data_IF_963814870254
#
_entry.id   IF_963814870254
#
_cell.length_a   1.000
_cell.length_b   1.000
_cell.length_c   1.000
_cell.angle_alpha   90.00
_cell.angle_beta   90.00
_cell.angle_gamma   90.00
#
_symmetry.space_group_name_H-M   'P 1'
#
loop_
_entity.id
_entity.type
_entity.pdbx_description
1 polymer ?
#
# COMPACT_ATOMS: atom_id res chain seq x y z
N UNK A 1 3.51 -13.77 65.37
CA UNK A 1 4.50 -13.70 64.24
C UNK A 1 3.95 -12.43 63.19
N UNK A 2 3.17 -11.52 63.40
CA UNK A 2 2.83 -10.31 62.91
C UNK A 2 3.76 -9.34 62.93
N UNK A 3 4.62 -8.87 63.57
CA UNK A 3 5.55 -7.72 63.60
C UNK A 3 6.60 -7.91 63.18
N UNK A 4 7.24 -9.32 62.78
CA UNK A 4 8.40 -9.35 61.88
C UNK A 4 8.04 -8.83 60.18
N UNK A 5 6.84 -9.49 60.07
CA UNK A 5 6.58 -9.20 58.51
C UNK A 5 6.32 -7.14 58.20
N UNK A 6 5.93 -6.40 58.80
CA UNK A 6 6.27 -4.67 59.07
C UNK A 6 7.58 -4.78 58.85
N UNK A 7 8.62 -5.43 59.79
CA UNK A 7 10.22 -5.09 59.72
C UNK A 7 10.93 -5.29 58.07
N UNK A 8 10.38 -6.36 57.93
CA UNK A 8 11.11 -7.02 56.46
C UNK A 8 10.35 -6.22 55.44
N UNK A 9 8.98 -5.72 55.50
CA UNK A 9 8.68 -4.95 54.60
C UNK A 9 9.10 -3.14 54.37
N UNK A 10 9.45 -2.69 55.99
CA UNK A 10 9.95 -1.17 56.05
C UNK A 10 11.45 -1.60 55.27
N UNK A 11 12.17 -2.15 56.24
CA UNK A 11 13.74 -2.25 55.71
C UNK A 11 13.47 -2.31 54.01
N UNK A 12 13.15 -3.08 53.72
CA UNK A 12 13.35 -3.89 51.88
C UNK A 12 12.57 -2.19 51.09
N UNK A 13 11.64 -1.72 51.30
CA UNK A 13 11.67 -0.05 51.11
C UNK A 13 12.68 0.71 51.49
N UNK A 14 12.49 0.68 52.34
CA UNK A 14 13.94 1.65 52.61
C UNK A 14 15.26 1.39 51.82
N UNK A 15 15.75 0.23 51.86
CA UNK A 15 16.87 -0.28 50.67
C UNK A 15 16.12 0.21 49.48
N UNK A 16 15.44 -0.27 48.56
CA UNK A 16 14.79 0.46 47.15
C UNK A 16 14.75 2.05 47.11
N UNK A 17 14.09 2.30 48.25
CA UNK A 17 13.69 3.92 47.90
C UNK A 17 15.22 4.42 47.96
N UNK A 18 16.36 4.42 48.81
CA UNK A 18 17.46 4.57 48.47
C UNK A 18 18.64 4.49 47.12
N UNK A 19 17.97 3.55 46.62
CA UNK A 19 18.51 2.60 46.07
C UNK A 19 17.94 3.56 44.35
N UNK A 20 16.62 3.68 44.27
CA UNK A 20 15.85 4.83 43.54
C UNK A 20 16.28 6.47 43.30
N UNK A 21 16.71 6.56 44.84
CA UNK A 21 17.32 8.14 45.15
C UNK A 21 18.58 8.22 44.07
N UNK A 22 19.36 7.31 44.21
CA UNK A 22 20.98 7.62 44.09
C UNK A 22 20.70 7.46 42.53
N UNK A 23 20.30 6.67 41.98
CA UNK A 23 20.11 5.74 40.31
C UNK A 23 18.96 7.26 40.01
N UNK A 24 18.03 8.00 40.21
CA UNK A 24 17.11 8.98 39.88
C UNK A 24 17.27 8.87 38.04
N UNK A 25 18.40 9.54 38.06
CA UNK A 25 18.88 10.49 36.75
C UNK A 25 18.95 8.88 35.55
N UNK A 26 19.15 7.95 35.97
CA UNK A 26 18.63 6.65 34.66
C UNK A 26 17.64 6.24 35.39
N UNK A 27 16.53 6.08 35.75
CA UNK A 27 15.05 5.67 36.11
C UNK A 27 14.65 6.46 35.28
N UNK A 28 14.83 8.25 35.42
CA UNK A 28 14.18 9.29 34.49
C UNK A 28 14.52 9.28 33.29
N UNK A 29 15.88 8.58 32.88
CA UNK A 29 16.55 8.60 31.38
C UNK A 29 15.63 7.31 30.82
N UNK A 30 15.05 6.31 31.63
CA UNK A 30 14.55 5.35 31.29
C UNK A 30 13.28 5.16 30.65
N UNK A 31 12.51 5.97 31.61
CA UNK A 31 10.66 6.48 31.50
C UNK A 31 11.21 7.82 30.68
N UNK A 32 11.70 8.51 30.69
CA UNK A 32 12.08 9.07 29.01
C UNK A 32 11.81 8.04 27.65
N UNK A 33 12.68 7.71 27.49
CA UNK A 33 12.45 6.35 27.02
C UNK A 33 11.42 5.80 26.25
N UNK A 34 10.95 4.92 27.45
CA UNK A 34 9.81 4.82 27.43
C UNK A 34 8.64 5.36 26.95
N UNK A 35 8.46 6.46 27.11
CA UNK A 35 7.52 7.70 26.12
C UNK A 35 7.78 7.58 25.21
N UNK A 36 9.17 8.09 24.75
CA UNK A 36 9.74 8.04 22.82
C UNK A 36 9.17 6.74 22.66
N UNK A 37 9.27 5.50 23.22
CA UNK A 37 8.90 3.88 22.36
C UNK A 37 7.45 3.85 22.32
N UNK A 38 6.64 4.25 23.28
CA UNK A 38 5.51 4.55 22.40
C UNK A 38 4.67 5.24 21.79
N UNK A 39 5.34 6.58 22.03
CA UNK A 39 5.03 7.60 20.94
C UNK A 39 5.08 7.51 19.43
N UNK A 40 6.47 6.19 18.93
CA UNK A 40 6.78 5.68 18.13
C UNK A 40 6.13 4.54 17.73
N UNK A 41 5.86 3.90 18.87
CA UNK A 41 4.81 2.88 18.35
C UNK A 41 3.43 3.24 18.14
N UNK A 42 2.43 4.28 18.34
CA UNK A 42 1.46 4.63 17.93
C UNK A 42 1.53 5.30 16.82
N UNK A 43 3.02 6.34 16.24
CA UNK A 43 2.89 6.90 14.72
C UNK A 43 3.35 5.53 13.91
N UNK A 44 3.69 4.10 14.08
CA UNK A 44 3.99 3.42 13.47
C UNK A 44 2.62 2.32 13.38
N UNK A 45 1.89 2.68 13.82
CA UNK A 45 0.64 1.72 13.64
C UNK A 45 -0.31 2.30 12.77
N UNK A 46 0.02 3.80 12.97
CA UNK A 46 -1.14 4.87 12.32
C UNK A 46 -0.36 4.67 10.51
N UNK A 47 0.91 5.00 10.67
CA UNK A 47 1.49 5.06 9.52
C UNK A 47 0.86 2.97 8.78
N UNK A 48 0.89 2.06 9.65
CA UNK A 48 0.64 0.56 8.79
C UNK A 48 -0.51 0.49 8.29
N UNK A 49 -1.68 1.34 9.55
CA UNK A 49 -3.30 1.34 8.42
C UNK A 49 -3.25 2.29 7.47
N UNK A 50 -2.80 3.45 7.32
CA UNK A 50 -2.53 4.87 6.03
C UNK A 50 -1.77 3.73 5.01
N UNK A 51 -1.11 2.70 5.08
CA UNK A 51 -0.84 2.15 3.53
C UNK A 51 -1.42 1.21 3.50
N UNK A 52 -2.14 0.14 4.48
CA UNK A 52 -3.14 -0.62 3.99
C UNK A 52 -4.57 0.15 3.34
N UNK A 53 -4.52 1.18 3.66
CA UNK A 53 -5.69 2.24 3.18
C UNK A 53 -5.09 2.27 1.46
N UNK A 54 -4.08 2.80 1.02
CA UNK A 54 -3.47 3.26 -0.03
C UNK A 54 -3.38 2.16 -0.94
N UNK A 55 -2.84 0.77 -0.12
CA UNK A 55 -2.88 -0.29 -0.90
C UNK A 55 -3.97 -0.79 -1.42
N UNK A 56 -5.57 -0.67 -0.95
CA UNK A 56 -6.34 -1.17 -1.35
C UNK A 56 -6.88 0.01 -2.32
N UNK A 57 -6.58 1.20 -2.33
CA UNK A 57 -7.01 2.42 -3.22
C UNK A 57 -5.97 2.03 -4.57
N UNK A 58 -4.72 1.82 -4.49
CA UNK A 58 -4.13 1.18 -5.73
C UNK A 58 -4.53 -0.14 -6.27
N UNK A 59 -4.92 -0.89 -5.64
CA UNK A 59 -5.64 -2.14 -6.04
C UNK A 59 -7.25 -1.69 -6.65
N UNK A 60 -8.27 -0.66 -6.35
CA UNK A 60 -9.45 -0.14 -7.12
C UNK A 60 -9.21 0.29 -8.22
N UNK A 61 -7.90 1.03 -7.96
CA UNK A 61 -7.54 2.22 -9.33
C UNK A 61 -7.23 0.81 -10.45
N UNK A 62 -6.58 0.00 -10.07
CA UNK A 62 -5.57 -0.91 -11.32
C UNK A 62 -7.06 -2.05 -11.96
N UNK A 63 -7.86 -1.80 -11.03
CA UNK A 63 -9.16 -2.93 -11.35
C UNK A 63 -9.50 -2.17 -12.25
N UNK A 64 -9.98 -0.19 -12.13
CA UNK A 64 -10.86 0.31 -12.63
C UNK A 64 -10.16 0.52 -14.02
N UNK A 65 -8.83 0.74 -14.37
CA UNK A 65 -7.82 0.74 -15.50
C UNK A 65 -8.09 -0.70 -15.81
N UNK A 66 -7.82 -1.80 -15.32
CA UNK A 66 -7.67 -2.85 -16.54
C UNK A 66 -9.23 -3.04 -16.75
N UNK A 67 -10.24 -2.80 -16.79
CA UNK A 67 -12.00 -2.45 -17.14
C UNK A 67 -11.98 -1.74 -17.96
N UNK A 68 -11.29 -0.75 -17.99
CA UNK A 68 -11.15 0.32 -19.28
C UNK A 68 -10.26 -0.20 -20.24
N UNK A 69 -9.83 -0.52 -19.75
CA UNK A 69 -8.60 -1.50 -21.01
C UNK A 69 -9.36 -2.09 -21.96
N UNK A 70 -9.68 -3.03 -20.94
CA UNK A 70 -10.41 -4.22 -21.63
C UNK A 70 -11.80 -4.00 -22.18
N UNK A 71 -12.58 -2.52 -22.40
CA UNK A 71 -13.25 -2.20 -23.20
C UNK A 71 -12.80 -1.48 -24.01
N UNK A 72 -12.06 -0.52 -24.24
CA UNK A 72 -11.16 -0.81 -25.20
C UNK A 72 -10.95 -1.12 -26.35
N UNK A 73 -10.32 -2.26 -25.81
CA UNK A 73 -9.75 -3.36 -26.09
C UNK A 73 -11.10 -3.84 -26.97
N UNK A 74 -12.38 -4.36 -26.63
CA UNK A 74 -13.18 -4.77 -27.41
C UNK A 74 -13.83 -3.94 -28.27
N UNK A 75 -14.01 -2.85 -28.38
CA UNK A 75 -14.29 -1.60 -29.20
C UNK A 75 -13.93 -1.85 -30.44
N UNK A 76 -11.87 -1.78 -29.81
CA UNK A 76 -11.17 -1.68 -30.85
C UNK A 76 -10.72 -3.07 -31.61
N UNK A 77 -11.83 -3.88 -31.31
CA UNK A 77 -11.69 -5.40 -31.80
C UNK A 77 -11.71 -5.54 -33.66
N UNK A 78 -11.45 -5.81 -34.18
CA UNK A 78 -11.09 -5.96 -35.68
C UNK A 78 -12.58 -6.65 -36.11
N UNK A 79 -12.97 -7.27 -35.69
CA UNK A 79 -14.94 -7.81 -35.86
C UNK A 79 -15.70 -6.87 -35.45
N UNK A 80 -15.41 -6.40 -34.08
CA UNK A 80 -16.56 -5.69 -33.49
C UNK A 80 -16.96 -4.14 -34.30
N UNK A 81 -15.55 -3.64 -35.06
CA UNK A 81 -15.47 -2.67 -35.80
C UNK A 81 -15.65 -2.85 -37.14
N UNK A 82 -15.98 -4.08 -38.05
CA UNK A 82 -16.49 -4.35 -39.22
C UNK A 82 -17.93 -4.44 -38.68
N UNK A 83 -18.15 -4.90 -37.61
CA UNK A 83 -20.23 -5.03 -37.55
C UNK A 83 -20.31 -3.46 -37.60
N UNK A 84 -20.25 -2.99 -36.50
CA UNK A 84 -20.41 -1.28 -36.35
C UNK A 84 -20.01 -1.02 -37.80
N UNK A 85 -19.30 -1.18 -38.41
CA UNK A 85 -19.24 -0.32 -39.92
C UNK A 85 -19.59 -0.84 -41.24
N UNK A 86 -20.35 -2.02 -41.05
CA UNK A 86 -21.06 -2.55 -42.31
C UNK A 86 -22.47 -2.37 -42.66
N UNK A 87 -23.13 -0.88 -41.59
CA UNK A 87 -24.37 -0.48 -41.96
C UNK A 87 -23.98 0.75 -42.47
N UNK A 88 -22.84 1.38 -42.64
CA UNK A 88 -22.32 2.54 -43.39
C UNK A 88 -21.68 1.64 -44.97
N UNK A 89 -21.89 0.32 -45.30
CA UNK A 89 -21.49 -0.18 -46.16
C UNK A 89 -20.03 -0.78 -46.48
N UNK A 90 -19.09 -0.42 -45.92
CA UNK A 90 -17.38 -0.82 -45.61
C UNK A 90 -17.16 -2.35 -45.15
N UNK A 91 -16.69 -3.29 -46.27
CA UNK A 91 -16.82 -4.75 -46.61
C UNK A 91 -15.00 -5.14 -45.82
N UNK A 92 -14.92 -5.64 -45.17
CA UNK A 92 -13.35 -6.23 -44.44
C UNK A 92 -13.13 -6.91 -46.23
N UNK A 93 -11.98 -6.26 -46.90
CA UNK A 93 -11.38 -7.12 -47.84
C UNK A 93 -10.51 -8.31 -47.33
N UNK A 94 -11.00 -9.10 -47.80
CA UNK A 94 -10.95 -10.58 -47.18
C UNK A 94 -9.67 -11.37 -47.88
N UNK A 95 -9.38 -10.41 -49.55
CA UNK A 95 -8.13 -11.39 -49.93
C UNK A 95 -6.80 -10.98 -49.81
N UNK A 96 -5.94 -12.00 -50.59
CA UNK A 96 -4.46 -11.47 -50.73
C UNK A 96 -4.02 -9.95 -50.51
N UNK A 97 -2.86 -9.24 -49.98
CA UNK A 97 -2.36 -8.27 -50.56
C UNK A 97 -2.02 -7.60 -51.77
N UNK A 98 -2.97 -6.69 -52.42
CA UNK A 98 -2.69 -6.15 -53.89
C UNK A 98 -1.33 -5.70 -54.02
N UNK A 99 -0.12 -6.69 -54.78
CA UNK A 99 1.07 -5.70 -54.63
C UNK A 99 0.71 -4.71 -56.12
N UNK A 100 0.73 -3.66 -55.61
CA UNK A 100 0.64 -2.42 -56.36
C UNK A 100 2.11 -2.40 -57.05
N UNK A 101 2.05 -2.85 -58.29
CA UNK A 101 3.13 -2.63 -59.17
C UNK A 101 2.90 -1.27 -60.10
N UNK A 102 3.59 -0.41 -59.28
CA UNK A 102 3.90 0.48 -60.10
C UNK A 102 4.75 0.34 -61.84
N UNK A 103 3.90 0.53 -62.67
CA UNK A 103 4.46 0.43 -63.95
C UNK A 103 5.17 1.86 -64.00
N UNK A 104 6.41 2.25 -64.17
CA UNK A 104 6.95 3.33 -64.53
C UNK A 104 6.58 3.12 -65.94
N UNK A 105 5.65 4.36 -66.43
CA UNK A 105 5.10 4.70 -67.90
C UNK A 105 6.21 4.63 -68.46
N UNK A 106 6.89 3.71 -69.78
CA UNK A 106 7.71 3.78 -70.71
C UNK A 106 7.23 4.48 -71.53
N UNK A 107 7.85 5.64 -72.11
CA UNK A 107 7.70 6.66 -72.97
C UNK A 107 6.58 6.28 -74.29
#
# INVERSE_FOLDING_TARGET
>A
MAKRKDLYTQVREFQVSRFILDNLGYFLFLGFLAIIYIANAHLAERNVRQIQELQRDIRELRWQYMSLQSENMYNSLRSEVVDKVRDDGLRLHRGEPIKIVVRDEEE
#
